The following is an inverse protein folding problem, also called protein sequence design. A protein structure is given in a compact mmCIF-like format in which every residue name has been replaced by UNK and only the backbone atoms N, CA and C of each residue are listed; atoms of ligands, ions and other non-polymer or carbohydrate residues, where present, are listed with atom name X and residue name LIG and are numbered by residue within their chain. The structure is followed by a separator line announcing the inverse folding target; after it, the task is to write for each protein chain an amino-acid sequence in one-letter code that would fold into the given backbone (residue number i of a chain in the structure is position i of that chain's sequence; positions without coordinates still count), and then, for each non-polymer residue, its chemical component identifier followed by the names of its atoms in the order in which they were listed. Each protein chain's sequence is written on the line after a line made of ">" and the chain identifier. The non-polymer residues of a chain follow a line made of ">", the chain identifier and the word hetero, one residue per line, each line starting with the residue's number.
data_IF_760957135757
#
_entry.id   IF_760957135757
#
_cell.length_a   1.000
_cell.length_b   1.000
_cell.length_c   1.000
_cell.angle_alpha   90.00
_cell.angle_beta   90.00
_cell.angle_gamma   90.00
#
_symmetry.space_group_name_H-M   'P 1'
#
loop_
_entity.id
_entity.type
_entity.pdbx_description
1 polymer ?
#
# COMPACT_ATOMS: atom_id res chain seq x y z
N UNK A 1 -2.65 -18.78 11.94
CA UNK A 1 -2.56 -18.05 10.65
C UNK A 1 -1.46 -17.44 10.31
N UNK A 2 -0.66 -17.47 9.26
CA UNK A 2 0.37 -17.15 8.72
C UNK A 2 0.11 -15.68 8.25
N UNK A 3 0.48 -14.79 8.59
CA UNK A 3 0.48 -13.44 7.56
C UNK A 3 1.45 -13.68 6.67
N UNK A 4 1.52 -13.85 5.50
CA UNK A 4 2.22 -13.33 4.59
C UNK A 4 2.48 -12.44 4.63
N UNK A 5 3.98 -11.46 4.56
CA UNK A 5 4.12 -10.28 4.36
C UNK A 5 3.86 -9.92 2.71
N UNK A 6 2.78 -9.87 2.11
CA UNK A 6 2.14 -9.40 0.89
C UNK A 6 2.64 -8.42 0.25
N UNK A 7 3.20 -8.63 -0.96
CA UNK A 7 3.71 -7.29 -1.78
C UNK A 7 3.11 -7.33 -2.91
N UNK A 8 2.89 -6.22 -3.81
CA UNK A 8 2.99 -5.94 -5.30
C UNK A 8 4.42 -5.61 -5.75
N UNK A 9 4.64 -6.08 -7.35
CA UNK A 9 5.92 -5.67 -7.78
C UNK A 9 5.56 -5.13 -9.30
N UNK A 10 5.92 -3.92 -9.56
CA UNK A 10 5.05 -3.11 -11.00
C UNK A 10 6.66 -2.95 -11.71
N UNK A 11 7.21 -4.08 -12.72
CA UNK A 11 8.28 -3.74 -13.19
C UNK A 11 7.87 -2.50 -14.68
N UNK A 12 7.97 -1.72 -14.32
CA UNK A 12 8.44 -0.91 -16.13
C UNK A 12 8.93 -0.94 -17.76
N UNK A 13 8.54 -0.61 -18.27
CA UNK A 13 7.96 -1.20 -19.88
C UNK A 13 9.04 -0.03 -20.17
N UNK A 14 9.27 -0.23 -21.26
CA UNK A 14 9.80 0.79 -22.41
C UNK A 14 8.68 1.58 -22.83
N UNK A 15 7.27 1.32 -22.92
CA UNK A 15 6.00 2.15 -23.18
C UNK A 15 5.26 2.79 -22.12
N UNK A 16 6.19 2.69 -20.88
CA UNK A 16 5.58 3.85 -19.77
C UNK A 16 4.64 3.04 -18.96
N UNK A 17 4.28 1.89 -19.33
CA UNK A 17 3.28 0.69 -18.51
C UNK A 17 3.97 0.09 -17.67
N UNK A 18 3.53 -1.02 -17.11
CA UNK A 18 4.07 -1.88 -15.77
C UNK A 18 3.40 -3.26 -16.06
N UNK A 19 4.33 -4.83 -15.68
CA UNK A 19 3.70 -5.72 -15.79
C UNK A 19 3.62 -6.09 -14.35
N UNK A 20 2.54 -6.05 -13.87
CA UNK A 20 2.30 -6.33 -12.35
C UNK A 20 2.20 -7.88 -11.58
N UNK A 21 3.51 -8.50 -10.80
CA UNK A 21 3.91 -9.30 -10.08
C UNK A 21 3.13 -9.18 -8.67
N UNK A 22 3.18 -10.61 -8.16
CA UNK A 22 2.63 -10.83 -6.67
C UNK A 22 3.95 -11.03 -5.73
N UNK A 23 4.02 -11.05 -4.73
CA UNK A 23 5.40 -11.55 -4.07
C UNK A 23 4.63 -11.85 -2.69
N UNK A 24 4.65 -12.87 -2.45
CA UNK A 24 4.55 -13.49 -1.14
C UNK A 24 4.77 -12.90 0.27
N UNK A 25 6.36 -12.57 0.13
CA UNK A 25 7.03 -12.44 1.64
C UNK A 25 8.04 -10.90 0.80
N UNK A 26 7.46 -10.55 0.16
CA UNK A 26 8.27 -9.30 -0.11
C UNK A 26 8.02 -7.90 0.78
N UNK A 27 6.98 -7.96 1.32
CA UNK A 27 6.49 -6.99 2.16
C UNK A 27 7.02 -6.84 3.47
N UNK A 28 7.85 -8.06 3.92
CA UNK A 28 8.79 -8.28 5.11
C UNK A 28 9.73 -7.75 5.02
N UNK A 29 9.91 -5.99 6.33
CA UNK A 29 10.65 -4.95 6.14
C UNK A 29 11.61 -4.97 4.77
N UNK A 30 10.80 -4.71 3.85
CA UNK A 30 11.26 -4.17 2.27
C UNK A 30 12.45 -5.10 1.94
N UNK A 31 12.78 -6.06 2.60
CA UNK A 31 14.42 -7.16 2.18
C UNK A 31 14.06 -7.36 0.63
N UNK A 32 13.05 -7.20 -0.20
CA UNK A 32 12.95 -7.60 -1.52
C UNK A 32 13.36 -6.38 -2.05
N UNK A 33 13.52 -4.94 -2.08
CA UNK A 33 13.95 -3.90 -2.07
C UNK A 33 15.19 -3.77 -2.95
N UNK A 34 16.22 -4.51 -2.27
CA UNK A 34 17.57 -5.11 -2.54
C UNK A 34 17.75 -6.36 -3.14
N UNK A 35 16.82 -6.91 -3.56
CA UNK A 35 16.54 -7.82 -4.51
C UNK A 35 16.69 -7.28 -6.21
N UNK A 36 15.62 -6.24 -5.89
CA UNK A 36 15.02 -5.69 -7.03
C UNK A 36 15.88 -4.71 -7.82
N UNK A 37 16.71 -4.03 -6.99
CA UNK A 37 17.83 -3.17 -7.33
C UNK A 37 18.85 -3.75 -8.28
N UNK A 38 19.23 -5.14 -8.09
CA UNK A 38 19.94 -5.94 -8.98
C UNK A 38 19.21 -5.77 -11.03
N UNK A 39 20.10 -5.19 -11.33
CA UNK A 39 19.34 -5.31 -12.89
C UNK A 39 19.54 -6.81 -13.24
N UNK A 40 20.15 -7.70 -12.97
CA UNK A 40 20.24 -9.23 -12.93
C UNK A 40 19.24 -9.96 -12.74
N UNK A 41 18.36 -9.41 -11.51
CA UNK A 41 17.54 -10.16 -10.66
C UNK A 41 16.16 -10.46 -11.33
N UNK A 42 16.07 -11.77 -11.73
CA UNK A 42 15.01 -12.28 -12.78
C UNK A 42 13.56 -11.71 -11.86
N UNK A 43 12.29 -11.49 -12.59
CA UNK A 43 11.04 -11.60 -12.05
C UNK A 43 10.90 -12.30 -10.81
N UNK A 44 9.96 -11.89 -9.54
CA UNK A 44 9.72 -12.56 -8.02
C UNK A 44 8.78 -13.90 -8.59
N UNK A 45 7.96 -13.53 -9.68
CA UNK A 45 6.97 -15.05 -9.99
C UNK A 45 7.16 -15.21 -11.77
N UNK A 46 7.28 -16.05 -12.24
CA UNK A 46 7.41 -16.37 -13.08
C UNK A 46 5.84 -16.36 -14.06
N UNK A 47 4.71 -15.59 -13.61
CA UNK A 47 3.64 -15.14 -14.54
C UNK A 47 3.55 -13.70 -13.55
N UNK A 48 2.85 -12.86 -14.36
CA UNK A 48 2.46 -11.78 -13.91
C UNK A 48 1.27 -11.71 -13.62
N UNK A 49 0.53 -11.37 -12.78
CA UNK A 49 -0.90 -10.88 -12.42
C UNK A 49 -1.86 -10.22 -13.65
N UNK A 50 -0.87 -9.59 -14.27
CA UNK A 50 -1.19 -8.59 -15.53
C UNK A 50 0.08 -7.82 -16.34
N UNK A 51 -0.17 -7.48 -17.74
CA UNK A 51 0.89 -7.03 -18.35
C UNK A 51 0.70 -5.80 -19.04
N UNK A 52 1.13 -5.24 -19.07
CA UNK A 52 1.15 -3.46 -19.92
C UNK A 52 -0.01 -2.50 -19.20
N UNK A 53 -0.46 -2.23 -18.02
CA UNK A 53 -0.63 -1.41 -17.58
C UNK A 53 -0.55 -0.49 -16.61
N UNK A 54 -1.26 0.89 -16.72
CA UNK A 54 -0.97 1.82 -16.72
C UNK A 54 -0.98 2.33 -14.99
N UNK A 55 0.10 3.03 -14.54
CA UNK A 55 0.12 2.91 -12.97
C UNK A 55 -0.96 3.50 -11.73
N UNK A 56 -1.78 4.08 -12.52
CA UNK A 56 -2.90 4.03 -11.83
C UNK A 56 -3.97 3.00 -11.60
N UNK A 57 -3.85 1.83 -12.59
CA UNK A 57 -4.41 0.79 -12.95
C UNK A 57 -3.81 -0.10 -11.48
N UNK A 58 -2.18 -0.10 -11.64
CA UNK A 58 -1.45 -0.45 -10.41
C UNK A 58 -2.08 -0.29 -8.83
N UNK A 59 -2.05 0.75 -8.40
CA UNK A 59 -2.63 1.46 -7.94
C UNK A 59 -4.31 1.21 -7.19
N UNK A 60 -5.10 1.50 -8.38
CA UNK A 60 -6.24 1.74 -8.06
C UNK A 60 -6.93 0.03 -8.47
N UNK A 61 -6.09 -0.62 -9.54
CA UNK A 61 -7.37 -2.10 -9.58
C UNK A 61 -6.33 -3.31 -8.63
N UNK A 62 -4.96 -3.68 -8.57
CA UNK A 62 -4.45 -4.49 -7.94
C UNK A 62 -3.79 -4.42 -6.59
N UNK A 63 -3.31 -3.13 -6.19
CA UNK A 63 -3.18 -2.62 -4.91
C UNK A 63 -4.57 -2.72 -3.70
N UNK A 64 -4.58 -3.81 -2.83
CA UNK A 64 -5.21 -3.55 -1.65
C UNK A 64 -4.50 -3.42 -0.70
N UNK A 65 -4.90 -1.89 0.09
CA UNK A 65 -4.18 -1.71 1.33
C UNK A 65 -4.21 -2.62 2.58
N UNK A 66 -5.28 -3.08 2.49
CA UNK A 66 -5.96 -4.22 3.51
C UNK A 66 -4.97 -5.22 3.84
N UNK A 67 -4.09 -5.77 2.22
CA UNK A 67 -3.80 -7.50 2.03
C UNK A 67 -2.03 -6.87 1.68
N UNK A 68 -2.47 -6.10 0.50
CA UNK A 68 -0.35 -5.70 0.52
C UNK A 68 -0.42 -4.95 1.60
N UNK A 69 1.53 -5.40 2.03
CA UNK A 69 2.21 -4.25 2.73
C UNK A 69 3.07 -3.15 2.15
N UNK A 70 3.53 -3.72 1.13
CA UNK A 70 4.38 -2.92 0.24
C UNK A 70 3.86 -2.83 -1.49
N UNK A 71 4.56 -1.92 -2.21
CA UNK A 71 4.73 -1.85 -3.14
C UNK A 71 5.42 -1.28 -3.65
N UNK A 72 6.56 -2.13 -4.81
CA UNK A 72 7.85 -1.74 -5.45
C UNK A 72 7.74 -1.68 -6.60
N UNK A 73 8.18 -0.88 -7.15
CA UNK A 73 8.01 -0.35 -8.80
C UNK A 73 9.77 -0.22 -9.08
N UNK A 74 9.81 -1.10 -10.03
CA UNK A 74 11.29 -1.18 -10.78
C UNK A 74 11.27 -0.70 -12.33
N UNK A 75 11.58 0.60 -12.67
CA UNK A 75 12.24 1.09 -13.63
C UNK A 75 12.98 1.96 -13.55
N UNK A 76 13.35 2.75 -14.63
CA UNK A 76 15.05 3.53 -14.17
C UNK A 76 15.32 3.79 -12.91
N UNK A 77 14.02 4.76 -12.04
CA UNK A 77 14.24 5.47 -10.90
C UNK A 77 13.47 4.29 -9.96
N UNK A 78 14.27 3.10 -9.68
CA UNK A 78 13.35 1.97 -8.41
C UNK A 78 12.82 2.69 -7.52
N UNK A 79 11.27 2.75 -6.90
CA UNK A 79 10.41 3.29 -5.71
C UNK A 79 10.28 2.30 -4.96
N UNK A 80 9.85 2.86 -3.89
CA UNK A 80 9.29 1.82 -2.70
C UNK A 80 8.11 2.25 -1.88
N UNK A 81 7.17 1.83 -1.75
CA UNK A 81 6.29 2.28 -1.22
C UNK A 81 5.64 1.70 -0.24
N UNK A 82 5.39 2.11 1.11
CA UNK A 82 4.87 1.52 2.09
C UNK A 82 3.20 1.36 1.99
N UNK A 83 2.79 0.22 2.60
CA UNK A 83 1.07 0.61 2.57
C UNK A 83 0.51 0.95 3.96
N UNK A 84 -0.48 1.50 4.05
CA UNK A 84 -0.88 2.43 5.24
C UNK A 84 -2.35 1.96 5.17
N UNK A 85 -2.76 1.36 6.14
CA UNK A 85 -4.40 0.94 6.17
C UNK A 85 -4.80 1.20 6.93
N UNK A 86 -5.93 2.18 6.85
CA UNK A 86 -6.74 2.94 8.23
C UNK A 86 -7.16 2.18 9.41
N UNK A 87 -8.16 1.09 8.73
CA UNK A 87 -8.61 0.63 9.73
C UNK A 87 -9.47 0.81 11.36
N UNK A 88 -10.40 1.87 10.10
CA UNK A 88 -11.44 2.81 11.63
C UNK A 88 -12.43 1.69 11.83
N UNK A 89 -12.64 0.54 10.96
CA UNK A 89 -13.76 0.00 11.46
C UNK A 89 -13.42 -1.30 12.48
N UNK A 90 -13.87 -1.44 13.08
CA UNK A 90 -13.97 -2.10 14.62
C UNK A 90 -14.75 -1.60 15.05
N UNK A 91 -16.02 -1.56 15.13
CA UNK A 91 -17.64 -1.87 15.47
C UNK A 91 -18.26 -2.98 15.11
N UNK A 92 -19.34 -2.86 16.34
CA UNK A 92 -19.40 -4.57 16.76
C UNK A 92 -21.22 -4.71 15.24
N UNK A 93 -20.92 -3.53 14.86
CA UNK A 93 -22.37 -3.35 13.67
C UNK A 93 -21.78 -3.51 12.66
N UNK A 94 -21.15 -4.79 11.83
CA UNK A 94 -20.09 -5.05 10.50
C UNK A 94 -21.08 -5.34 9.22
N UNK A 95 -21.71 -4.62 9.18
CA UNK A 95 -22.79 -3.53 7.90
C UNK A 95 -21.81 -3.03 7.01
N UNK A 96 -20.51 -1.86 7.81
CA UNK A 96 -20.27 -1.10 7.31
C UNK A 96 -18.83 -1.69 6.14
N UNK A 97 -19.17 -2.14 5.17
CA UNK A 97 -18.08 -2.81 4.40
C UNK A 97 -16.02 -1.92 4.70
N UNK A 98 -15.31 -3.11 5.25
CA UNK A 98 -14.10 -2.89 6.11
C UNK A 98 -12.96 -2.32 4.67
N UNK A 99 -13.90 -2.78 3.62
CA UNK A 99 -12.57 -2.38 2.09
C UNK A 99 -13.12 -0.79 1.95
N UNK A 100 -13.81 0.07 2.35
CA UNK A 100 -14.40 1.18 2.25
C UNK A 100 -13.66 2.42 3.34
N UNK A 101 -13.01 1.78 4.34
CA UNK A 101 -11.60 2.55 5.00
C UNK A 101 -10.56 3.03 4.19
N UNK A 102 -10.15 2.26 2.82
CA UNK A 102 -9.25 2.37 2.11
C UNK A 102 -7.73 2.60 3.25
N UNK A 103 -6.52 3.22 2.17
CA UNK A 103 -5.29 3.27 2.76
C UNK A 103 -4.48 4.23 2.15
N UNK A 104 -3.15 4.64 2.18
CA UNK A 104 -2.13 5.42 1.67
C UNK A 104 -1.27 4.30 1.19
N UNK A 105 -0.74 5.07 0.15
CA UNK A 105 0.75 4.45 0.18
C UNK A 105 1.89 5.41 0.01
N UNK A 106 2.78 5.62 0.80
CA UNK A 106 4.28 6.68 1.03
C UNK A 106 5.20 5.83 0.90
N UNK A 107 5.84 6.81 0.33
CA UNK A 107 7.14 6.69 -0.86
C UNK A 107 8.06 6.15 0.71
N UNK A 108 9.27 5.34 0.33
CA UNK A 108 10.23 5.34 1.50
C UNK A 108 11.58 4.95 1.12
N UNK A 109 12.76 5.55 1.51
CA UNK A 109 13.67 5.29 1.41
C UNK A 109 14.44 3.72 1.76
N UNK A 110 13.99 3.16 0.48
CA UNK A 110 14.69 1.69 0.86
C UNK A 110 16.02 1.16 1.21
N UNK A 111 17.20 2.20 0.82
CA UNK A 111 18.52 2.44 1.51
C UNK A 111 18.09 2.48 2.87
N UNK A 112 17.47 3.36 3.45
CA UNK A 112 17.72 3.74 4.99
C UNK A 112 17.14 2.68 5.68
N UNK A 113 17.85 1.85 6.66
CA UNK A 113 17.17 0.50 7.20
C UNK A 113 15.53 1.21 8.22
N UNK A 114 16.06 2.45 8.81
CA UNK A 114 14.84 2.88 9.63
C UNK A 114 13.80 4.27 8.94
N UNK A 115 13.96 4.12 7.59
CA UNK A 115 13.00 4.83 7.05
C UNK A 115 11.60 4.43 7.69
N UNK A 116 11.35 3.17 6.77
CA UNK A 116 10.17 2.23 6.93
C UNK A 116 9.85 2.20 8.28
N UNK A 117 10.60 1.96 9.05
CA UNK A 117 9.92 1.97 10.72
C UNK A 117 9.73 3.01 11.11
N UNK A 118 10.15 4.20 10.54
CA UNK A 118 9.45 5.52 11.04
C UNK A 118 8.21 6.09 10.82
N UNK A 119 8.40 5.81 9.30
CA UNK A 119 7.00 5.93 8.59
C UNK A 119 5.68 5.24 9.51
N UNK A 120 5.76 3.87 9.81
CA UNK A 120 4.83 3.03 10.42
C UNK A 120 4.72 3.30 11.76
N UNK A 121 5.84 4.14 12.45
CA UNK A 121 5.65 4.14 13.69
C UNK A 121 4.71 5.75 14.17
N UNK A 122 5.20 6.65 12.77
CA UNK A 122 4.58 7.43 13.14
C UNK A 122 3.10 7.42 12.52
N UNK A 123 2.54 6.67 11.34
CA UNK A 123 1.33 6.55 11.34
C UNK A 123 0.57 5.82 12.12
N UNK A 124 0.78 4.61 13.07
CA UNK A 124 0.35 3.80 14.15
C UNK A 124 0.11 5.32 15.08
N UNK A 125 0.90 5.80 15.72
CA UNK A 125 0.45 7.05 16.62
C UNK A 125 -0.60 7.77 15.83
N UNK A 126 -0.55 8.61 14.93
CA UNK A 126 -1.80 9.14 14.38
C UNK A 126 -3.30 8.20 13.55
N UNK A 127 -2.84 7.61 13.62
CA UNK A 127 -3.75 6.12 13.59
C UNK A 127 -4.78 5.93 14.96
N UNK A 128 -3.81 5.90 15.85
CA UNK A 128 -4.37 5.30 17.52
C UNK A 128 -5.19 6.42 17.61
N UNK A 129 -4.79 7.87 17.32
CA UNK A 129 -5.38 9.25 18.29
C UNK A 129 -6.80 9.54 17.39
N UNK A 130 -6.88 9.30 16.08
CA UNK A 130 -7.97 9.20 14.75
C UNK A 130 -8.84 8.15 15.57
N UNK A 131 -8.29 7.04 15.54
CA UNK A 131 -9.58 5.79 16.34
C UNK A 131 -9.90 6.25 17.53
N UNK A 132 -9.27 7.32 18.66
CA UNK A 132 -9.86 7.01 19.57
C UNK A 132 -10.65 8.08 19.54
N UNK A 133 -10.56 9.40 18.50
CA UNK A 133 -11.55 10.40 18.69
C UNK A 133 -12.42 9.66 17.92
N UNK A 134 -12.84 8.75 17.16
CA UNK A 134 -13.60 8.19 15.56
C UNK A 134 -14.78 7.22 17.22
N UNK A 135 -13.73 6.56 17.97
CA UNK A 135 -14.56 5.65 19.28
C UNK A 135 -15.75 6.53 19.93
N UNK A 136 -15.51 7.91 20.28
CA UNK A 136 -16.06 8.93 21.29
C UNK A 136 -17.02 9.66 20.22
N UNK A 137 -17.23 9.42 18.72
CA UNK A 137 -18.14 10.02 18.31
C UNK A 137 -17.59 11.72 17.98
N UNK A 138 -16.43 11.82 18.55
CA UNK A 138 -16.06 13.19 17.62
C UNK A 138 -15.82 12.91 16.44
N UNK A 139 -15.23 12.30 15.13
CA UNK A 139 -14.87 12.31 14.33
C UNK A 139 -15.98 10.69 13.39
N UNK A 140 -16.15 11.40 12.20
CA UNK A 140 -16.52 10.32 10.99
C UNK A 140 -15.46 9.18 10.88
N UNK A 141 -15.92 8.32 10.34
CA UNK A 141 -14.44 7.21 9.69
C UNK A 141 -13.88 8.11 8.88
N UNK A 142 -14.59 8.67 7.65
CA UNK A 142 -14.02 9.67 6.72
C UNK A 142 -13.46 10.61 7.22
N UNK A 143 -13.78 11.45 7.89
CA UNK A 143 -13.33 12.53 8.81
C UNK A 143 -11.54 11.74 9.63
N UNK A 144 -11.62 11.23 10.37
CA UNK A 144 -10.50 9.99 11.05
C UNK A 144 -9.42 9.88 9.70
N UNK A 145 -10.11 9.30 8.64
CA UNK A 145 -8.96 8.67 7.71
C UNK A 145 -8.46 10.04 7.07
N UNK A 146 -9.12 11.30 6.63
CA UNK A 146 -8.84 12.97 6.06
C UNK A 146 -7.83 13.10 6.70
N UNK A 147 -7.87 13.37 8.27
CA UNK A 147 -7.57 13.94 9.07
C UNK A 147 -6.03 13.43 9.06
N UNK A 148 -5.91 12.22 9.72
CA UNK A 148 -4.37 10.85 9.52
C UNK A 148 -3.75 11.25 8.03
N UNK A 149 -4.54 11.42 7.10
CA UNK A 149 -3.83 11.44 5.58
C UNK A 149 -3.03 12.94 5.41
N UNK A 150 -3.83 14.12 5.66
CA UNK A 150 -3.47 15.48 6.06
C UNK A 150 -1.92 15.53 6.96
N UNK A 151 -2.80 15.07 8.20
CA UNK A 151 -0.96 15.17 8.86
C UNK A 151 -0.27 14.41 8.31
N UNK A 152 -0.35 13.26 7.74
CA UNK A 152 0.96 12.15 7.15
C UNK A 152 1.16 13.22 5.97
N UNK A 153 0.90 13.91 5.14
CA UNK A 153 1.44 14.75 4.21
C UNK A 153 1.87 16.00 4.68
N UNK A 154 1.39 16.76 5.80
CA UNK A 154 2.26 17.67 6.04
C UNK A 154 3.55 17.30 6.77
N UNK A 155 3.44 15.78 7.64
CA UNK A 155 4.60 15.11 8.14
C UNK A 155 5.71 14.61 7.03
N UNK A 156 5.06 14.39 6.27
CA UNK A 156 6.32 13.56 4.93
C UNK A 156 6.76 14.14 4.06
N UNK A 157 6.93 15.78 4.47
CA UNK A 157 7.56 16.60 3.71
C UNK A 157 7.08 16.49 2.33
N UNK A 158 8.44 16.09 1.61
CA UNK A 158 8.97 15.90 0.32
C UNK A 158 8.76 14.23 -0.16
N UNK A 159 8.03 13.41 0.35
CA UNK A 159 7.90 11.95 0.45
C UNK A 159 6.41 12.09 -0.86
N UNK A 160 6.53 10.96 -1.92
CA UNK A 160 5.02 10.93 -2.17
C UNK A 160 4.17 10.47 -1.65
N UNK A 161 3.35 10.33 -1.15
CA UNK A 161 1.60 10.22 -0.42
C UNK A 161 0.86 9.87 -1.53
N UNK A 162 0.65 8.48 -2.35
CA UNK A 162 -0.43 8.47 -2.99
C UNK A 162 -1.81 7.59 -2.28
N UNK A 163 -3.06 8.72 -2.59
CA UNK A 163 -4.12 7.62 -1.96
C UNK A 163 -5.01 6.90 -3.18
N UNK A 164 -4.75 5.60 -3.21
CA UNK A 164 -5.53 4.26 -4.04
C UNK A 164 -7.52 5.25 -3.88
N UNK A 165 -7.18 5.05 -4.99
CA UNK A 165 -9.22 5.22 -5.46
C UNK A 165 -9.77 4.19 -4.89
N UNK A 166 -10.81 4.31 -4.13
CA UNK A 166 -12.06 3.64 -3.15
C UNK A 166 -12.19 2.36 -4.03
N UNK A 167 -11.94 1.15 -3.85
CA UNK A 167 -12.40 0.19 -5.14
C UNK A 167 -13.62 0.26 -4.86
N UNK A 168 -14.38 0.49 -6.42
CA UNK A 168 -15.58 -0.11 -6.16
C UNK A 168 -15.87 -1.36 -6.45
N UNK A 169 -16.60 -2.28 -5.62
CA UNK A 169 -16.29 -3.59 -5.62
C UNK A 169 -16.68 -4.26 -6.57
N UNK A 170 -16.21 -4.32 -7.89
CA UNK A 170 -16.17 -4.84 -8.96
C UNK A 170 -15.84 -6.07 -9.45
N UNK A 171 -16.46 -7.70 -8.73
CA UNK A 171 -16.77 -8.76 -9.14
C UNK A 171 -14.86 -9.58 -8.64
N UNK A 172 -14.67 -10.32 -7.47
CA UNK A 172 -13.87 -11.48 -7.61
C UNK A 172 -14.78 -12.06 -8.49
N UNK A 173 -13.43 -12.41 -9.42
CA UNK A 173 -13.74 -13.52 -10.31
C UNK A 173 -12.96 -14.96 -9.96
N UNK A 174 -14.10 -15.63 -8.77
CA UNK A 174 -13.09 -16.99 -8.85
C UNK A 174 -13.05 -17.68 -9.64
N UNK A 175 -12.15 -17.42 -10.21
CA UNK A 175 -11.68 -18.96 -11.30
C UNK A 175 -11.23 -19.96 -10.92
N UNK A 176 -12.18 -20.89 -10.76
CA UNK A 176 -11.48 -22.87 -10.39
C UNK A 176 -10.54 -22.86 -11.15
#
# INVERSE_FOLDING_TARGET
>A
MIVGHRALVAYGREDGRYDVYYSHWGGADLALARQLADPATDPVADEPLSRAVEFAAVVGQYLDPLVHEALFVVDDEPRVYRTLWFGFGGGVDSSVDESSAGGLLVGVDWTDPCDDAHVRAWFAGARAVAAACHKRGELSQTMAATVVERALRDWADDREVIRPPATSGTGRTTGR
#
